data_IF_528780769492
#
_entry.id   IF_528780769492
#
_cell.length_a   1.000
_cell.length_b   1.000
_cell.length_c   1.000
_cell.angle_alpha   90.00
_cell.angle_beta   90.00
_cell.angle_gamma   90.00
#
_symmetry.space_group_name_H-M   'P 1'
#
loop_
_entity.id
_entity.type
_entity.pdbx_description
1 polymer ?
#
# COMPACT_ATOMS: atom_id res chain seq x y z
N UNK A 1 -19.37 8.71 -30.54
CA UNK A 1 -19.20 8.31 -29.23
C UNK A 1 -17.15 9.12 -28.83
N UNK A 2 -17.71 10.02 -28.10
CA UNK A 2 -15.98 10.46 -27.35
C UNK A 2 -16.12 9.75 -26.66
N UNK A 3 -14.55 9.59 -26.21
CA UNK A 3 -13.88 8.47 -25.55
C UNK A 3 -13.60 9.14 -24.54
N UNK A 4 -14.43 8.78 -23.60
CA UNK A 4 -14.73 9.46 -21.60
C UNK A 4 -12.93 8.92 -21.56
N UNK A 5 -12.24 10.00 -21.45
CA UNK A 5 -11.20 9.97 -20.56
C UNK A 5 -10.78 9.47 -19.39
N UNK A 6 -10.02 8.44 -18.82
CA UNK A 6 -9.49 8.22 -18.01
C UNK A 6 -9.36 9.58 -16.82
N UNK A 7 -10.18 9.52 -16.04
CA UNK A 7 -10.40 10.74 -14.79
C UNK A 7 -9.22 10.95 -13.58
N UNK A 8 -7.98 10.01 -14.24
CA UNK A 8 -6.56 9.76 -13.60
C UNK A 8 -5.25 9.90 -14.30
N UNK A 9 -6.11 10.40 -15.50
CA UNK A 9 -4.62 10.11 -17.11
C UNK A 9 -3.94 8.94 -16.96
N UNK A 10 -4.48 8.54 -16.49
CA UNK A 10 -3.39 6.63 -16.58
C UNK A 10 -2.87 6.36 -18.01
N UNK A 11 -2.24 5.65 -18.33
CA UNK A 11 -1.70 5.27 -19.47
C UNK A 11 -1.40 3.56 -19.86
N UNK A 12 -1.02 3.20 -18.42
CA UNK A 12 -0.25 1.66 -18.30
C UNK A 12 -1.59 0.82 -17.88
N UNK A 13 -2.61 1.46 -17.59
CA UNK A 13 -3.29 0.19 -17.64
C UNK A 13 -4.73 0.45 -16.30
N UNK A 14 -5.50 0.11 -16.46
CA UNK A 14 -6.79 0.45 -14.60
C UNK A 14 -6.01 1.02 -13.69
N UNK A 15 -6.47 1.74 -12.71
CA UNK A 15 -6.30 1.72 -11.24
C UNK A 15 -6.86 0.73 -10.92
N UNK A 16 -7.28 0.61 -9.06
CA UNK A 16 -7.38 -0.47 -8.42
C UNK A 16 -8.94 0.13 -8.02
N UNK A 17 -9.36 1.14 -8.27
CA UNK A 17 -10.80 2.09 -8.26
C UNK A 17 -11.99 1.56 -9.64
N UNK A 18 -11.49 0.34 -9.96
CA UNK A 18 -12.40 -0.55 -11.00
C UNK A 18 -13.16 -0.71 -10.23
N UNK A 19 -14.77 -0.54 -10.38
CA UNK A 19 -15.45 -1.45 -9.23
C UNK A 19 -16.22 -2.68 -10.23
N UNK A 20 -16.69 -3.34 -9.07
CA UNK A 20 -17.34 -5.38 -9.52
C UNK A 20 -17.86 -4.61 -11.06
N UNK A 21 -18.69 -4.20 -11.00
CA UNK A 21 -19.41 -3.73 -12.35
C UNK A 21 -19.10 -2.83 -13.39
N UNK A 22 -17.57 -2.79 -13.45
CA UNK A 22 -16.57 -2.40 -14.51
C UNK A 22 -16.50 -0.94 -15.04
N UNK A 23 -17.55 -0.27 -14.01
CA UNK A 23 -17.44 1.67 -13.23
C UNK A 23 -16.34 1.87 -13.25
N UNK A 24 -16.17 3.29 -13.34
CA UNK A 24 -14.99 4.48 -12.84
C UNK A 24 -15.54 4.37 -11.44
N UNK A 25 -14.70 4.57 -10.49
CA UNK A 25 -14.81 5.02 -8.73
C UNK A 25 -15.75 6.47 -8.87
N UNK A 26 -15.14 7.31 -9.36
CA UNK A 26 -15.54 8.48 -10.10
C UNK A 26 -16.68 8.72 -10.77
N UNK A 27 -16.83 7.89 -11.97
CA UNK A 27 -17.83 8.29 -12.95
C UNK A 27 -18.82 6.46 -13.04
N UNK A 28 -19.89 7.00 -13.77
CA UNK A 28 -20.31 5.72 -13.94
C UNK A 28 -20.23 5.04 -15.42
N UNK A 29 -19.57 5.94 -16.04
CA UNK A 29 -18.95 5.21 -17.34
C UNK A 29 -18.15 3.60 -16.99
N UNK A 30 -18.00 3.33 -17.67
CA UNK A 30 -17.41 1.64 -18.03
C UNK A 30 -16.05 2.27 -18.19
N UNK A 31 -14.93 1.81 -17.54
CA UNK A 31 -13.41 1.91 -17.51
C UNK A 31 -12.71 1.66 -18.56
N UNK A 32 -12.42 2.92 -19.41
CA UNK A 32 -11.45 2.85 -20.92
C UNK A 32 -10.44 1.93 -20.77
N UNK A 33 -10.09 1.28 -19.79
CA UNK A 33 -8.95 0.38 -19.80
C UNK A 33 -10.00 -1.24 -19.75
N UNK A 34 -11.29 -1.49 -19.86
CA UNK A 34 -11.56 -2.44 -19.97
C UNK A 34 -11.94 -2.94 -21.33
N UNK A 35 -11.85 -1.91 -22.12
CA UNK A 35 -12.77 -2.83 -23.43
C UNK A 35 -11.17 -2.77 -24.74
N UNK A 36 -9.94 -1.67 -23.85
CA UNK A 36 -8.79 -2.05 -24.78
C UNK A 36 -7.82 -3.49 -24.73
N UNK A 37 -7.75 -4.03 -26.12
CA UNK A 37 -7.26 -5.42 -26.25
C UNK A 37 -5.78 -5.26 -25.94
N UNK A 38 -5.30 -4.31 -26.10
CA UNK A 38 -3.78 -4.71 -25.76
C UNK A 38 -3.45 -3.10 -24.34
N UNK A 39 -2.75 -4.22 -23.81
CA UNK A 39 -2.26 -2.91 -22.54
C UNK A 39 -1.00 -2.25 -23.27
N UNK A 40 -1.01 -0.99 -22.52
CA UNK A 40 0.49 -0.25 -23.39
C UNK A 40 1.80 -0.60 -22.45
N UNK A 41 2.54 -0.87 -23.17
CA UNK A 41 3.61 -1.27 -23.01
C UNK A 41 4.90 -0.80 -21.92
N UNK A 42 5.27 -0.81 -21.23
CA UNK A 42 6.72 -0.17 -20.58
C UNK A 42 7.30 -0.28 -22.08
N UNK A 43 8.31 0.57 -22.24
CA UNK A 43 9.44 0.69 -23.10
C UNK A 43 10.66 1.35 -23.21
N UNK A 44 10.57 2.05 -21.87
CA UNK A 44 11.84 3.17 -21.79
C UNK A 44 13.00 2.43 -21.02
N UNK A 45 12.98 1.04 -20.67
CA UNK A 45 14.16 0.47 -20.06
C UNK A 45 14.10 0.73 -18.81
N UNK A 46 14.91 -0.51 -17.93
CA UNK A 46 15.04 -0.58 -16.43
C UNK A 46 16.35 1.50 -16.24
N UNK A 47 15.79 1.79 -15.00
CA UNK A 47 16.62 2.25 -14.57
C UNK A 47 17.97 2.23 -13.63
N UNK A 48 18.70 2.90 -14.30
CA UNK A 48 20.36 2.23 -13.48
C UNK A 48 20.15 2.86 -12.11
N UNK A 49 19.92 2.27 -11.08
CA UNK A 49 19.89 2.36 -9.47
C UNK A 49 20.72 3.18 -9.17
N UNK A 50 20.52 4.93 -8.81
CA UNK A 50 21.29 4.84 -7.82
C UNK A 50 21.78 3.98 -6.12
N UNK A 51 22.91 4.70 -5.24
CA UNK A 51 23.11 4.25 -4.39
C UNK A 51 22.02 4.27 -2.98
N UNK A 52 21.75 3.00 -2.87
CA UNK A 52 20.88 2.72 -1.63
C UNK A 52 20.60 3.34 -0.37
N UNK A 53 20.06 3.72 0.44
CA UNK A 53 20.21 3.77 1.57
C UNK A 53 20.77 2.83 2.54
N UNK A 54 21.25 3.06 3.96
CA UNK A 54 21.86 2.10 4.72
C UNK A 54 20.41 1.29 5.32
N UNK A 55 18.78 2.24 5.48
CA UNK A 55 18.09 1.80 5.76
C UNK A 55 16.94 0.48 4.88
N UNK A 56 17.73 0.93 3.74
CA UNK A 56 17.20 0.15 2.53
C UNK A 56 17.71 -1.13 2.29
N UNK A 57 19.12 -0.69 2.55
CA UNK A 57 20.03 -2.05 2.47
C UNK A 57 20.05 -2.89 3.87
N UNK A 58 19.73 -2.48 5.04
CA UNK A 58 19.06 -3.72 6.15
C UNK A 58 17.61 -3.75 6.17
N UNK A 59 16.73 -3.25 4.88
CA UNK A 59 15.37 -3.89 4.78
C UNK A 59 15.30 -5.31 3.82
N UNK A 60 16.38 -5.06 2.82
CA UNK A 60 16.82 -6.08 2.06
C UNK A 60 17.26 -7.26 2.63
N UNK A 61 18.53 -7.02 3.62
CA UNK A 61 18.75 -7.80 4.52
C UNK A 61 17.90 -8.31 5.69
N UNK A 62 16.93 -8.01 5.45
CA UNK A 62 15.44 -8.65 6.44
C UNK A 62 14.92 -9.92 5.04
N UNK A 63 14.75 -8.99 4.13
CA UNK A 63 13.92 -9.82 3.04
C UNK A 63 14.83 -11.13 2.41
N UNK A 64 16.00 -11.28 2.47
CA UNK A 64 17.27 -12.42 1.85
C UNK A 64 16.83 -13.21 3.18
N UNK A 65 16.28 -13.17 4.34
CA UNK A 65 16.45 -14.03 5.54
C UNK A 65 14.94 -14.62 5.43
N UNK A 66 14.21 -13.70 5.83
CA UNK A 66 12.34 -14.17 5.94
C UNK A 66 11.61 -13.03 5.57
N UNK A 67 10.33 -13.25 5.44
CA UNK A 67 8.96 -12.24 5.21
C UNK A 67 9.29 -11.16 6.02
N UNK A 68 8.86 -10.11 4.99
CA UNK A 68 9.04 -8.85 5.50
C UNK A 68 7.64 -8.17 6.18
N UNK A 69 7.61 -7.47 7.59
CA UNK A 69 6.37 -7.00 8.05
C UNK A 69 6.38 -5.81 8.10
N UNK A 70 5.81 -4.94 7.03
CA UNK A 70 5.11 -3.91 7.16
C UNK A 70 4.16 -3.23 7.77
N UNK A 71 4.02 -2.45 8.81
CA UNK A 71 3.01 -1.86 9.30
C UNK A 71 3.04 -0.25 9.19
N UNK A 72 1.63 -0.14 9.26
CA UNK A 72 0.73 1.02 8.82
C UNK A 72 1.13 2.01 10.06
N UNK A 73 1.32 3.33 9.89
CA UNK A 73 1.58 4.14 11.21
C UNK A 73 0.59 4.66 11.65
N UNK A 74 0.05 4.42 12.78
CA UNK A 74 -1.26 4.19 13.20
C UNK A 74 -1.18 6.02 14.02
N UNK A 75 -1.47 6.97 13.09
CA UNK A 75 -0.85 8.39 13.82
C UNK A 75 -2.21 9.16 12.84
N UNK A 76 -2.87 9.72 13.16
CA UNK A 76 -3.86 10.94 12.23
C UNK A 76 -3.18 11.53 11.95
N UNK A 77 -3.75 11.85 10.71
CA UNK A 77 -3.15 13.58 9.76
C UNK A 77 -3.10 14.12 10.90
N UNK A 78 -2.12 15.33 10.50
CA UNK A 78 -1.88 16.80 10.92
C UNK A 78 -1.38 16.55 12.21
N UNK A 79 -1.52 15.16 12.99
CA UNK A 79 -1.39 15.29 14.54
C UNK A 79 0.07 14.66 14.88
N UNK A 80 1.36 15.77 14.29
CA UNK A 80 2.70 15.59 14.52
C UNK A 80 3.26 15.33 15.84
N UNK A 81 2.31 15.11 17.07
CA UNK A 81 2.89 15.67 18.27
C UNK A 81 2.80 13.59 18.72
N UNK A 82 2.16 12.98 17.88
CA UNK A 82 1.77 11.33 18.46
C UNK A 82 2.55 10.45 17.69
N UNK A 83 3.76 11.44 16.82
CA UNK A 83 4.68 10.16 16.21
C UNK A 83 5.74 9.87 17.08
N UNK A 84 6.07 10.28 17.85
CA UNK A 84 7.14 9.86 19.02
C UNK A 84 6.47 8.78 20.06
N UNK A 85 5.56 8.86 20.91
CA UNK A 85 4.85 7.98 21.72
C UNK A 85 4.38 6.76 20.39
N UNK A 86 4.11 6.61 19.76
CA UNK A 86 3.69 5.41 18.61
C UNK A 86 5.09 4.52 17.54
N UNK A 87 5.66 5.50 18.06
CA UNK A 87 7.31 5.21 17.69
C UNK A 87 7.72 4.21 18.28
N UNK A 88 7.89 5.03 19.64
CA UNK A 88 8.30 3.95 21.05
C UNK A 88 7.90 2.74 21.51
N UNK A 89 6.36 2.79 20.87
CA UNK A 89 6.02 1.13 20.18
C UNK A 89 6.34 0.21 19.46
N UNK A 90 6.40 0.86 18.26
CA UNK A 90 6.72 0.20 16.96
C UNK A 90 8.12 -0.52 17.15
N UNK A 91 8.90 0.45 17.80
CA UNK A 91 10.61 0.40 17.58
C UNK A 91 10.71 -0.89 17.47
N UNK A 92 11.49 -1.82 17.00
CA UNK A 92 12.10 -3.00 17.33
C UNK A 92 11.17 -4.38 17.10
N UNK A 93 9.70 -3.81 17.16
CA UNK A 93 8.77 -4.94 16.57
C UNK A 93 7.76 -5.06 15.28
N UNK A 94 8.32 -4.20 14.72
CA UNK A 94 8.38 -4.17 13.15
C UNK A 94 9.20 -3.63 12.19
N UNK A 95 9.59 -4.28 11.07
CA UNK A 95 10.64 -4.28 10.02
C UNK A 95 10.69 -2.75 9.78
N UNK A 96 9.30 -2.45 9.03
CA UNK A 96 9.32 -0.93 8.57
C UNK A 96 7.99 -0.14 9.21
N UNK A 97 7.79 0.95 8.92
CA UNK A 97 6.92 1.58 9.21
C UNK A 97 6.26 2.52 7.89
N UNK A 98 5.37 1.92 6.98
CA UNK A 98 4.35 2.51 6.30
C UNK A 98 3.34 3.63 6.72
N UNK A 99 3.50 4.75 5.57
CA UNK A 99 3.13 6.42 6.10
C UNK A 99 2.76 6.63 4.51
N UNK A 100 1.16 6.09 4.38
CA UNK A 100 0.49 6.79 3.45
C UNK A 100 0.06 7.62 3.48
N UNK A 101 -1.29 8.24 2.69
CA UNK A 101 -2.25 8.76 2.79
C UNK A 101 -3.48 8.11 3.43
N UNK A 102 -4.19 8.88 4.61
CA UNK A 102 -5.64 8.01 4.95
C UNK A 102 -5.95 7.91 3.79
N UNK A 103 -7.11 6.88 3.88
CA UNK A 103 -8.19 6.88 3.22
C UNK A 103 -9.53 7.75 3.01
N UNK A 104 -9.44 8.37 4.12
CA UNK A 104 -10.52 9.09 4.72
C UNK A 104 -10.24 10.33 4.85
N UNK A 105 -8.81 10.86 4.62
CA UNK A 105 -8.13 12.02 4.70
C UNK A 105 -7.42 12.46 3.02
N UNK A 106 -7.61 13.50 2.67
CA UNK A 106 -7.22 13.97 1.71
C UNK A 106 -6.42 15.48 1.87
N UNK A 107 -6.30 16.27 3.68
CA UNK A 107 -5.43 16.86 4.17
C UNK A 107 -4.46 16.30 5.05
N UNK A 108 -3.25 16.45 4.05
CA UNK A 108 -2.25 15.58 5.24
C UNK A 108 -0.70 16.24 5.05
N UNK A 109 -0.26 16.58 6.20
CA UNK A 109 1.34 16.81 6.18
C UNK A 109 2.43 15.94 5.45
N UNK A 110 2.95 16.78 4.21
CA UNK A 110 3.86 16.49 3.18
C UNK A 110 4.40 15.12 2.82
N UNK A 111 4.72 14.63 2.06
CA UNK A 111 5.47 12.65 2.78
C UNK A 111 6.63 12.91 3.63
N UNK A 112 7.72 14.31 2.68
CA UNK A 112 8.95 14.35 3.53
C UNK A 112 8.86 14.64 5.08
N UNK A 113 7.98 15.47 5.22
CA UNK A 113 7.80 15.95 6.52
C UNK A 113 7.26 14.95 7.50
N UNK A 114 6.59 13.81 7.19
CA UNK A 114 5.97 12.72 8.10
C UNK A 114 7.13 11.92 8.05
N UNK A 115 8.14 11.87 6.87
CA UNK A 115 9.41 10.91 6.58
C UNK A 115 10.12 11.18 8.14
N UNK A 116 10.54 12.88 7.51
CA UNK A 116 11.49 13.22 8.59
C UNK A 116 11.22 12.98 9.90
N UNK A 117 9.72 13.30 10.65
CA UNK A 117 9.39 13.02 11.84
C UNK A 117 9.54 11.69 12.41
N UNK A 118 9.27 10.63 11.77
CA UNK A 118 8.81 8.86 11.34
C UNK A 118 10.69 8.59 11.74
N UNK A 119 11.67 9.31 11.12
CA UNK A 119 13.23 9.06 11.05
C UNK A 119 14.20 9.61 12.51
N UNK A 120 13.69 10.82 12.50
CA UNK A 120 13.86 11.33 13.83
C UNK A 120 13.52 10.45 15.23
N UNK A 121 12.07 9.89 15.05
CA UNK A 121 11.68 9.03 15.95
C UNK A 121 12.54 7.82 16.24
N UNK A 122 13.33 7.62 15.04
CA UNK A 122 13.97 6.40 15.27
C UNK A 122 13.31 4.64 14.34
N UNK A 123 12.57 5.16 13.45
CA UNK A 123 11.71 4.51 12.98
C UNK A 123 12.51 4.23 10.98
N UNK A 124 12.27 2.45 10.88
CA UNK A 124 12.95 2.67 9.23
C UNK A 124 11.62 2.78 8.65
N UNK A 125 11.36 4.09 8.22
CA UNK A 125 10.66 4.78 7.04
C UNK A 125 10.41 3.96 5.83
N UNK A 126 8.94 3.42 5.78
CA UNK A 126 8.26 3.21 4.01
C UNK A 126 7.40 4.24 3.91
N UNK A 127 7.70 5.20 2.70
CA UNK A 127 6.73 6.09 2.49
C UNK A 127 5.91 6.01 1.55
N UNK A 128 4.86 6.12 1.46
CA UNK A 128 3.64 6.55 0.77
C UNK A 128 3.92 7.67 -0.27
N UNK A 129 4.02 8.19 -1.48
CA UNK A 129 3.87 9.13 -2.27
C UNK A 129 2.57 9.29 -3.62
N UNK A 130 1.90 9.70 -3.41
CA UNK A 130 0.62 9.88 -4.71
C UNK A 130 1.08 10.58 -5.27
N UNK A 131 0.46 10.71 -7.01
CA UNK A 131 0.46 11.79 -7.94
C UNK A 131 -0.83 12.02 -7.77
N UNK A 132 -1.98 11.74 -7.27
CA UNK A 132 -3.37 12.61 -7.25
C UNK A 132 -3.05 15.08 -6.72
N UNK A 133 -2.18 15.01 -6.27
CA UNK A 133 -1.76 15.83 -5.33
C UNK A 133 -1.22 16.74 -6.32
N UNK A 134 0.35 16.30 -6.66
CA UNK A 134 1.41 16.66 -6.81
C UNK A 134 1.59 16.59 -8.49
N UNK A 135 2.51 17.48 -9.23
CA UNK A 135 2.72 17.52 -10.63
C UNK A 135 3.97 16.77 -10.45
N UNK A 136 5.13 16.02 -11.87
CA UNK A 136 6.18 15.88 -11.96
C UNK A 136 7.08 16.86 -10.81
N UNK A 137 7.06 18.05 -11.33
CA UNK A 137 8.16 18.90 -10.39
C UNK A 137 8.04 17.99 -8.49
N UNK A 138 6.83 18.35 -8.36
CA UNK A 138 6.32 18.25 -6.65
C UNK A 138 6.43 16.71 -6.40
N UNK A 139 6.93 16.31 -7.14
CA UNK A 139 7.33 14.44 -7.19
C UNK A 139 8.59 14.02 -7.19
N UNK A 140 9.36 15.03 -8.23
CA UNK A 140 10.57 14.46 -8.16
C UNK A 140 11.42 15.72 -6.64
N UNK A 141 10.69 16.67 -6.37
CA UNK A 141 11.13 17.05 -5.06
C UNK A 141 10.69 16.56 -3.61
N UNK A 142 9.71 15.67 -4.00
CA UNK A 142 9.53 14.90 -2.83
C UNK A 142 10.30 13.34 -2.54
N UNK A 143 10.40 12.76 -3.90
CA UNK A 143 11.41 11.82 -3.72
C UNK A 143 12.89 12.24 -3.12
N UNK A 144 13.12 13.05 -3.70
CA UNK A 144 14.59 13.71 -3.67
C UNK A 144 14.84 13.99 -2.20
N UNK A 145 13.75 14.76 -1.67
CA UNK A 145 13.84 14.78 -0.23
C UNK A 145 13.66 13.90 0.89
N UNK A 146 12.84 12.41 0.61
CA UNK A 146 12.83 11.12 1.18
C UNK A 146 14.26 10.27 0.89
N UNK A 147 14.63 10.57 -0.34
CA UNK A 147 16.38 9.93 -0.57
C UNK A 147 17.43 10.79 0.31
N UNK A 148 16.99 12.06 1.09
CA UNK A 148 18.36 12.83 1.11
C UNK A 148 18.06 12.44 2.56
N UNK A 149 16.85 11.74 3.52
CA UNK A 149 16.43 11.97 5.01
C UNK A 149 16.90 9.96 5.46
N UNK A 150 16.81 9.58 3.71
CA UNK A 150 17.73 7.99 3.93
C UNK A 150 16.39 6.66 4.34
N UNK A 151 15.19 7.36 3.80
CA UNK A 151 13.87 6.46 4.20
C UNK A 151 13.75 4.59 3.35
N UNK A 152 14.04 3.65 4.14
CA UNK A 152 14.38 2.16 3.75
C UNK A 152 13.42 2.13 2.31
N UNK A 153 12.33 2.76 2.36
CA UNK A 153 11.46 2.56 0.68
C UNK A 153 10.35 3.55 0.85
N UNK A 154 10.17 3.69 -0.65
CA UNK A 154 8.51 4.49 -0.82
C UNK A 154 7.56 3.59 -1.47
N UNK A 155 6.50 3.96 -1.27
CA UNK A 155 5.43 3.34 -1.94
C UNK A 155 4.72 4.25 -3.15
N UNK A 156 4.99 4.02 -3.98
CA UNK A 156 4.23 4.54 -5.25
C UNK A 156 3.05 4.57 -5.44
N UNK A 157 1.86 5.49 -5.42
CA UNK A 157 0.45 5.48 -6.08
C UNK A 157 0.03 6.42 -6.77
N UNK A 158 -1.05 6.01 -8.07
CA UNK A 158 -1.87 7.02 -8.28
C UNK A 158 -2.53 7.90 -7.43
N UNK A 159 -3.45 7.21 -6.73
CA UNK A 159 -3.87 7.62 -5.18
C UNK A 159 -5.44 8.14 -5.60
N UNK A 160 -6.12 8.13 -5.24
CA UNK A 160 -7.65 7.71 -5.26
C UNK A 160 -7.99 9.32 -5.82
N UNK A 161 -8.93 9.21 -6.20
CA UNK A 161 -9.41 10.52 -6.77
C UNK A 161 -10.06 11.36 -5.51
N UNK A 162 -9.87 12.74 -5.98
CA UNK A 162 -10.24 14.00 -5.48
C UNK A 162 -11.59 13.67 -4.92
N UNK A 163 -12.52 13.49 -5.70
CA UNK A 163 -14.24 13.44 -5.94
C UNK A 163 -14.64 12.12 -4.19
N UNK A 164 -13.61 11.25 -4.05
CA UNK A 164 -13.88 10.54 -3.14
C UNK A 164 -13.62 10.32 -1.81
N UNK A 165 -12.78 11.59 -1.43
CA UNK A 165 -12.85 12.08 0.16
C UNK A 165 -13.40 13.24 0.21
N UNK A 166 -13.01 13.86 1.10
CA UNK A 166 -13.70 14.71 2.29
C UNK A 166 -13.18 16.28 1.70
N UNK A 167 -12.89 16.04 0.33
CA UNK A 167 -12.22 16.98 -0.60
C UNK A 167 -12.32 17.20 -1.95
N UNK A 168 -13.94 16.93 -2.34
CA UNK A 168 -14.22 17.19 -3.87
C UNK A 168 -14.08 18.25 -4.04
N UNK A 169 -13.67 19.04 -3.73
CA UNK A 169 -13.56 20.64 -4.06
C UNK A 169 -12.25 20.88 -4.71
N UNK A 170 -11.25 20.33 -4.10
CA UNK A 170 -10.00 20.07 -4.36
C UNK A 170 -9.76 19.76 -6.51
N UNK A 171 -8.96 19.92 -6.69
CA UNK A 171 -9.03 19.72 -8.49
C UNK A 171 -7.28 18.45 -8.59
N UNK A 172 -7.93 17.52 -9.08
CA UNK A 172 -6.82 16.62 -8.81
C UNK A 172 -5.66 16.76 -9.70
N UNK A 173 -4.20 16.55 -9.90
CA UNK A 173 -3.06 16.69 -10.42
C UNK A 173 -2.75 16.03 -11.54
N UNK A 174 -2.51 14.59 -11.32
CA UNK A 174 -2.53 13.27 -12.17
C UNK A 174 -1.41 13.95 -13.32
N UNK A 175 0.06 14.58 -12.93
CA UNK A 175 0.49 14.20 -14.30
C UNK A 175 1.07 13.38 -14.55
N UNK A 176 1.51 12.30 -13.13
CA UNK A 176 1.93 11.45 -13.38
C UNK A 176 1.10 9.81 -12.69
N UNK A 177 1.56 8.88 -12.99
CA UNK A 177 0.91 7.57 -12.00
C UNK A 177 1.73 6.92 -11.62
N UNK A 178 1.90 5.96 -10.95
CA UNK A 178 2.36 5.07 -10.36
C UNK A 178 3.65 4.13 -11.31
N UNK A 179 3.47 3.94 -12.41
CA UNK A 179 4.21 3.23 -12.96
C UNK A 179 5.28 3.95 -13.53
N UNK A 180 4.79 5.66 -14.05
CA UNK A 180 5.58 6.71 -14.58
C UNK A 180 6.84 7.20 -13.13
N UNK A 181 6.69 7.10 -12.12
CA UNK A 181 6.90 7.78 -11.13
C UNK A 181 7.53 6.38 -10.80
N UNK A 182 7.56 5.32 -10.64
CA UNK A 182 8.80 3.90 -10.47
C UNK A 182 10.38 4.75 -10.93
N UNK A 183 10.44 4.79 -12.14
CA UNK A 183 11.75 4.98 -12.73
C UNK A 183 12.47 6.29 -11.63
N UNK A 184 11.96 7.12 -11.39
CA UNK A 184 12.32 8.04 -10.73
C UNK A 184 12.55 8.23 -9.53
N UNK A 185 11.51 7.13 -8.44
CA UNK A 185 12.66 6.49 -7.50
C UNK A 185 13.34 6.00 -7.84
N UNK A 186 13.78 5.15 -8.57
CA UNK A 186 15.14 4.18 -8.50
C UNK A 186 16.31 5.02 -9.07
N UNK A 187 16.49 5.80 -9.74
CA UNK A 187 17.34 6.53 -9.74
C UNK A 187 17.68 7.57 -8.68
N UNK A 188 16.92 7.48 -7.93
CA UNK A 188 17.42 8.22 -6.65
C UNK A 188 17.79 7.52 -4.85
N UNK A 189 18.10 6.37 -5.81
CA UNK A 189 18.43 4.97 -5.18
C UNK A 189 17.62 4.52 -3.85
N UNK A 190 16.13 5.06 -4.02
CA UNK A 190 15.16 4.66 -3.16
C UNK A 190 14.62 3.12 -3.58
N UNK A 191 14.17 1.91 -2.44
CA UNK A 191 13.76 0.80 -2.14
C UNK A 191 12.17 1.82 -3.08
N UNK A 192 12.05 0.88 -3.88
CA UNK A 192 10.26 1.20 -4.51
C UNK A 192 9.15 0.05 -4.56
N UNK A 193 8.17 -0.10 -3.90
CA UNK A 193 7.24 -0.81 -3.90
C UNK A 193 5.77 -0.10 -4.47
N UNK A 194 4.85 -0.57 -5.29
CA UNK A 194 3.18 0.07 -5.76
C UNK A 194 2.39 -0.94 -5.52
N UNK A 195 1.47 -0.48 -5.56
CA UNK A 195 -0.22 -1.09 -4.88
C UNK A 195 -0.63 -1.32 -6.42
N UNK A 196 -1.36 -3.06 -5.84
CA UNK A 196 -1.75 -3.55 -6.76
C UNK A 196 -3.18 -3.97 -5.82
N UNK A 197 -4.32 -4.18 -7.05
CA UNK A 197 -5.81 -4.36 -6.17
C UNK A 197 -6.28 -5.12 -6.90
N UNK A 198 -5.61 -6.58 -6.94
CA UNK A 198 -5.74 -8.27 -7.34
C UNK A 198 -7.03 -9.25 -7.74
N UNK A 199 -8.21 -8.04 -6.98
CA UNK A 199 -9.89 -8.73 -7.03
C UNK A 199 -10.73 -7.39 -7.61
N UNK A 200 -9.92 -6.25 -8.25
CA UNK A 200 -10.41 -4.91 -8.95
C UNK A 200 -10.77 -5.57 -10.63
N UNK A 201 -11.40 -5.36 -11.97
CA UNK A 201 -11.73 -5.60 -12.80
C UNK A 201 -10.41 -4.79 -13.35
N UNK A 202 -9.70 -5.75 -14.89
CA UNK A 202 -9.68 -6.99 -15.31
C UNK A 202 -9.18 -7.69 -14.46
N UNK A 203 -9.76 -8.83 -13.34
CA UNK A 203 -8.96 -9.77 -12.86
C UNK A 203 -8.00 -10.65 -13.73
N UNK A 204 -7.97 -10.96 -14.47
CA UNK A 204 -6.94 -11.90 -15.14
C UNK A 204 -6.06 -10.87 -15.88
N UNK A 205 -5.82 -9.32 -15.80
CA UNK A 205 -5.30 -8.75 -16.69
C UNK A 205 -3.92 -8.33 -15.24
N UNK A 206 -4.30 -8.67 -13.90
CA UNK A 206 -3.17 -7.49 -12.90
C UNK A 206 -2.22 -8.53 -12.44
N UNK A 207 -1.63 -9.44 -13.59
CA UNK A 207 -0.52 -10.13 -13.45
C UNK A 207 0.25 -9.18 -14.19
N UNK A 208 -0.05 -9.06 -15.18
CA UNK A 208 0.51 -8.17 -16.59
C UNK A 208 0.63 -6.77 -16.11
N UNK A 209 -0.24 -6.18 -14.98
CA UNK A 209 -0.21 -4.71 -14.38
C UNK A 209 1.25 -4.70 -13.49
N UNK A 210 1.12 -5.82 -12.79
CA UNK A 210 2.41 -5.98 -12.14
C UNK A 210 3.79 -6.24 -13.03
N UNK A 211 3.86 -6.95 -13.67
CA UNK A 211 5.05 -7.28 -15.11
C UNK A 211 5.46 -6.04 -15.29
N UNK A 212 4.15 -4.73 -16.09
CA UNK A 212 4.89 -3.52 -16.33
C UNK A 212 5.47 -2.47 -15.06
N UNK A 213 4.87 -2.40 -13.95
CA UNK A 213 5.43 -1.95 -13.07
C UNK A 213 6.91 -2.06 -12.39
N UNK A 214 7.03 -3.46 -12.59
CA UNK A 214 8.39 -4.33 -12.34
C UNK A 214 9.35 -3.50 -13.46
N UNK A 215 9.10 -3.71 -14.82
CA UNK A 215 9.56 -3.34 -15.67
C UNK A 215 9.90 -1.88 -15.32
N UNK A 216 9.19 -1.24 -14.95
CA UNK A 216 9.16 0.20 -14.58
C UNK A 216 10.40 0.38 -13.30
N UNK A 217 10.67 -0.85 -13.17
CA UNK A 217 11.39 -0.51 -11.81
C UNK A 217 11.34 -0.60 -10.11
N UNK A 218 10.01 -1.34 -10.26
CA UNK A 218 8.92 -1.57 -8.95
C UNK A 218 9.76 -2.97 -8.49
N UNK A 219 9.66 -2.84 -7.04
CA UNK A 219 10.93 -4.17 -6.36
C UNK A 219 9.86 -5.21 -5.43
N UNK A 220 8.61 -4.18 -5.02
CA UNK A 220 7.70 -5.06 -4.52
C UNK A 220 6.58 -4.65 -4.51
N UNK A 221 5.30 -5.86 -4.62
CA UNK A 221 4.10 -5.56 -4.61
C UNK A 221 3.33 -5.32 -3.63
N UNK A 222 2.88 -4.19 -3.01
CA UNK A 222 1.88 -4.35 -1.71
C UNK A 222 0.37 -4.66 -2.25
N UNK A 223 -0.74 -5.57 -1.82
CA UNK A 223 -1.76 -5.61 -2.22
C UNK A 223 -2.89 -5.08 -1.43
N UNK A 224 -3.86 -4.67 -1.98
CA UNK A 224 -4.67 -4.27 -1.32
C UNK A 224 -5.47 -6.03 -0.65
N UNK A 225 -6.61 -5.52 0.39
CA UNK A 225 -6.46 -7.23 1.37
C UNK A 225 -7.77 -7.70 0.04
N UNK A 226 -7.02 -8.61 -0.46
CA UNK A 226 -7.11 -9.41 -1.82
C UNK A 226 -7.81 -11.30 -1.74
N UNK A 227 -8.30 -11.35 -0.56
CA UNK A 227 -9.08 -12.82 -0.44
C UNK A 227 -8.36 -13.28 0.49
N UNK A 228 -8.80 -15.08 0.30
CA UNK A 228 -8.14 -15.78 1.27
C UNK A 228 -6.65 -16.26 0.76
N UNK A 229 -6.19 -17.48 0.96
CA UNK A 229 -4.45 -17.51 1.16
C UNK A 229 -4.27 -17.96 -0.68
N UNK A 230 -5.77 -18.56 -1.13
CA UNK A 230 -5.93 -19.33 -2.51
C UNK A 230 -6.35 -18.34 -3.64
N UNK A 231 -6.70 -17.25 -3.27
CA UNK A 231 -6.95 -16.15 -3.90
C UNK A 231 -5.65 -15.41 -4.35
N UNK A 232 -4.37 -15.72 -2.96
CA UNK A 232 -3.36 -14.66 -3.13
C UNK A 232 -2.36 -15.29 -4.09
N UNK A 233 -2.56 -17.10 -3.81
CA UNK A 233 -2.12 -17.89 -5.06
C UNK A 233 -2.36 -17.55 -6.38
N UNK A 234 -3.06 -17.87 -6.26
CA UNK A 234 -3.68 -17.50 -7.95
C UNK A 234 -3.28 -16.29 -8.57
N UNK A 235 -3.54 -15.05 -7.80
CA UNK A 235 -2.90 -13.74 -8.10
C UNK A 235 -1.35 -13.95 -8.29
N UNK A 236 -0.68 -14.95 -7.74
CA UNK A 236 1.02 -14.98 -7.53
C UNK A 236 1.11 -15.15 -9.11
N UNK A 237 0.28 -16.83 -9.28
CA UNK A 237 0.11 -17.91 -10.69
C UNK A 237 0.05 -16.63 -11.68
N UNK A 238 -0.54 -15.63 -11.78
CA UNK A 238 -0.74 -14.99 -12.62
C UNK A 238 0.36 -13.80 -13.14
N UNK A 239 1.06 -13.39 -11.82
CA UNK A 239 1.88 -12.63 -12.22
C UNK A 239 3.59 -13.02 -13.04
N UNK A 240 3.27 -14.08 -12.18
CA UNK A 240 4.61 -15.37 -12.64
C UNK A 240 4.39 -15.88 -14.19
N UNK A 241 2.55 -15.92 -14.75
CA UNK A 241 2.33 -16.10 -16.25
C UNK A 241 2.69 -15.21 -17.05
N UNK A 242 2.43 -14.05 -16.16
CA UNK A 242 2.88 -12.50 -17.05
C UNK A 242 4.72 -12.45 -17.25
N UNK A 243 5.46 -12.89 -16.39
CA UNK A 243 6.94 -13.03 -15.99
C UNK A 243 7.40 -11.98 -15.19
N UNK A 244 6.73 -12.25 -13.90
CA UNK A 244 6.79 -11.29 -12.79
C UNK A 244 7.23 -11.99 -11.72
N UNK A 245 8.60 -11.96 -11.13
CA UNK A 245 9.19 -12.55 -9.66
C UNK A 245 8.90 -11.52 -8.66
N UNK A 246 8.39 -10.28 -9.18
CA UNK A 246 8.39 -9.26 -7.79
C UNK A 246 7.65 -10.11 -6.49
N UNK A 247 8.49 -9.74 -5.17
CA UNK A 247 7.78 -10.56 -4.29
C UNK A 247 6.02 -9.87 -3.68
N UNK A 248 5.51 -10.32 -3.19
CA UNK A 248 4.14 -10.30 -3.54
C UNK A 248 3.72 -9.66 -1.69
N UNK A 249 3.59 -8.25 -1.28
CA UNK A 249 3.29 -8.28 0.44
C UNK A 249 1.74 -8.08 0.19
N UNK A 250 0.41 -9.26 0.95
CA UNK A 250 -0.60 -8.76 1.31
C UNK A 250 -1.06 -8.05 2.10
N UNK A 251 -2.02 -7.40 2.04
CA UNK A 251 -2.50 -6.67 3.24
C UNK A 251 -3.11 -7.70 4.31
N UNK A 252 -2.93 -7.58 5.46
CA UNK A 252 -3.92 -8.42 6.78
C UNK A 252 -4.50 -6.86 7.95
N UNK A 253 -5.80 -6.87 7.97
CA UNK A 253 -6.28 -6.09 8.78
C UNK A 253 -6.27 -6.15 9.77
N UNK A 254 -6.00 -5.42 10.62
CA UNK A 254 -5.65 -5.27 11.94
C UNK A 254 -6.82 -4.25 12.97
N UNK A 255 -7.41 -4.90 13.47
CA UNK A 255 -9.14 -3.93 14.21
C UNK A 255 -8.78 -4.69 15.46
N UNK A 256 -8.79 -3.60 16.46
CA UNK A 256 -9.40 -3.85 17.72
C UNK A 256 -10.24 -3.28 18.41
N UNK A 257 -11.11 -2.48 17.67
CA UNK A 257 -12.43 -1.74 18.22
C UNK A 257 -13.55 -1.84 17.11
N UNK A 258 -14.90 -1.55 18.07
CA UNK A 258 -16.42 -1.42 16.75
C UNK A 258 -16.20 -0.98 15.64
N UNK A 259 -15.15 0.50 16.00
CA UNK A 259 -15.55 1.77 14.74
C UNK A 259 -14.39 1.12 13.64
N UNK A 260 -13.40 0.51 14.09
CA UNK A 260 -12.81 -0.21 13.07
C UNK A 260 -13.04 -1.80 12.37
N UNK A 261 -13.79 -2.19 13.18
CA UNK A 261 -14.56 -3.62 12.54
C UNK A 261 -15.57 -2.98 11.56
N UNK A 262 -16.48 -1.56 11.65
CA UNK A 262 -17.49 -0.82 11.30
C UNK A 262 -16.99 -0.27 9.67
N UNK A 263 -15.44 0.28 10.01
CA UNK A 263 -14.69 0.75 8.83
C UNK A 263 -14.64 -0.18 7.98
N UNK A 264 -13.82 -1.58 8.30
CA UNK A 264 -13.36 -2.42 7.72
C UNK A 264 -14.90 -2.82 6.95
N UNK A 265 -15.64 -3.48 7.74
CA UNK A 265 -17.20 -3.66 6.58
C UNK A 265 -17.74 -3.23 5.91
N UNK A 266 -17.10 -1.69 5.84
CA UNK A 266 -17.71 -0.34 4.63
C UNK A 266 -16.56 -0.86 3.41
N UNK A 267 -15.43 -0.86 3.45
CA UNK A 267 -14.82 -1.26 2.87
C UNK A 267 -14.56 -1.96 1.49
N UNK A 268 -15.48 -1.05 0.63
CA UNK A 268 -16.05 -2.49 -0.50
C UNK A 268 -14.91 -2.92 -1.40
N UNK A 269 -14.19 -2.27 -1.73
CA UNK A 269 -12.69 -2.91 -2.50
C UNK A 269 -12.47 -4.05 -1.51
N UNK A 270 -12.35 -4.28 -0.26
CA UNK A 270 -11.68 -5.26 0.45
C UNK A 270 -11.90 -6.57 0.49
N UNK A 271 -11.50 -7.72 -0.14
CA UNK A 271 -11.59 -8.86 -0.44
C UNK A 271 -10.88 -9.36 0.77
N UNK A 272 -11.63 -10.30 1.87
CA UNK A 272 -11.60 -10.60 2.91
C UNK A 272 -11.55 -12.43 3.14
N UNK A 273 -11.38 -13.15 3.88
CA UNK A 273 -11.42 -14.39 4.15
C UNK A 273 -13.13 -14.44 4.38
N UNK A 274 -13.71 -15.73 3.85
CA UNK A 274 -15.26 -16.05 4.49
C UNK A 274 -15.45 -15.50 6.13
N UNK A 275 -16.50 -14.79 6.49
CA UNK A 275 -16.71 -14.90 7.83
C UNK A 275 -16.12 -14.02 8.49
N UNK A 276 -14.23 -13.25 8.24
CA UNK A 276 -13.90 -12.24 9.03
C UNK A 276 -14.35 -10.97 9.24
N UNK A 277 -14.96 -10.19 8.61
CA UNK A 277 -15.87 -9.24 9.24
C UNK A 277 -17.27 -9.56 10.24
N UNK A 278 -18.01 -10.71 9.95
CA UNK A 278 -18.68 -11.13 10.42
C UNK A 278 -18.63 -11.52 12.28
N UNK A 279 -17.38 -12.22 12.50
CA UNK A 279 -16.10 -12.65 12.87
C UNK A 279 -16.48 -11.37 14.18
N UNK A 280 -15.72 -10.25 12.94
CA UNK A 280 -15.19 -8.68 14.03
C UNK A 280 -16.47 -8.46 14.58
N UNK A 281 -17.33 -8.04 14.48
CA UNK A 281 -18.48 -7.47 14.19
C UNK A 281 -19.49 -8.23 15.52
N UNK A 282 -19.17 -9.26 15.63
CA UNK A 282 -20.24 -10.33 16.95
C UNK A 282 -19.25 -10.35 18.09
N UNK A 283 -18.35 -10.01 17.75
CA UNK A 283 -17.16 -10.37 19.41
C UNK A 283 -17.51 -9.88 20.28
N UNK A 284 -18.01 -10.08 21.49
CA UNK A 284 -17.18 -9.34 22.52
C UNK A 284 -16.05 -8.25 23.05
N UNK A 285 -15.17 -9.14 23.04
CA UNK A 285 -13.95 -8.43 23.00
C UNK A 285 -13.36 -8.17 21.65
N UNK A 286 -13.78 -7.37 20.71
CA UNK A 286 -13.24 -7.11 19.59
C UNK A 286 -11.48 -7.01 19.36
N UNK A 287 -11.26 -6.82 20.32
CA UNK A 287 -9.23 -6.47 20.47
C UNK A 287 -8.62 -7.52 20.21
N UNK A 288 -8.92 -8.68 21.36
CA UNK A 288 -8.23 -10.01 20.82
C UNK A 288 -8.82 -10.71 19.72
N UNK A 289 -10.22 -10.46 19.34
CA UNK A 289 -10.59 -11.24 18.22
C UNK A 289 -9.65 -10.77 16.87
N UNK A 290 -9.67 -9.46 16.77
CA UNK A 290 -9.51 -8.83 15.59
C UNK A 290 -7.44 -9.35 15.81
N UNK A 291 -7.06 -9.28 16.52
CA UNK A 291 -5.55 -9.69 16.89
C UNK A 291 -5.63 -10.67 16.41
N UNK A 292 -6.43 -12.12 16.89
CA UNK A 292 -6.01 -13.22 16.74
C UNK A 292 -6.34 -13.74 15.08
N UNK A 293 -7.18 -13.21 14.72
CA UNK A 293 -7.87 -13.17 13.26
C UNK A 293 -6.90 -12.79 12.23
N UNK A 294 -6.48 -11.75 12.77
CA UNK A 294 -4.84 -11.40 11.93
C UNK A 294 -4.00 -11.97 12.33
N UNK A 295 -3.18 -12.58 12.92
CA UNK A 295 -2.64 -13.63 13.49
C UNK A 295 -2.56 -14.75 12.63
N UNK A 296 -3.92 -15.14 12.18
CA UNK A 296 -4.30 -16.55 11.55
C UNK A 296 -4.23 -16.40 10.01
N UNK A 297 -4.79 -15.04 10.07
CA UNK A 297 -4.92 -14.95 8.49
C UNK A 297 -3.40 -14.31 8.37
N UNK A 298 -2.54 -14.05 8.43
CA UNK A 298 -1.66 -13.38 8.36
C UNK A 298 -0.18 -14.79 8.38
N UNK A 299 -0.63 -15.59 8.78
CA UNK A 299 0.28 -17.21 9.34
C UNK A 299 -0.14 -17.90 7.49
N UNK A 300 -1.19 -17.59 7.43
CA UNK A 300 -2.25 -18.83 6.23
C UNK A 300 -1.39 -17.96 5.24
N UNK A 301 -1.02 -16.40 4.96
CA UNK A 301 -0.58 -15.68 3.55
C UNK A 301 0.69 -15.92 3.24
N UNK A 302 1.63 -16.32 4.79
CA UNK A 302 3.16 -16.52 4.78
C UNK A 302 3.71 -17.69 4.17
N UNK A 303 2.48 -18.89 4.18
CA UNK A 303 2.31 -19.97 3.64
C UNK A 303 2.69 -20.20 1.97
N UNK A 304 2.16 -19.39 1.48
CA UNK A 304 1.83 -19.18 -0.23
C UNK A 304 3.30 -18.69 -0.43
N UNK A 305 3.20 -19.53 -1.77
CA UNK A 305 4.86 -19.22 -2.35
C UNK A 305 4.90 -17.84 -3.31
N UNK A 306 5.61 -17.18 -2.85
CA UNK A 306 6.21 -16.01 -3.47
C UNK A 306 5.63 -14.73 -2.82
N UNK A 307 5.01 -14.72 -1.45
CA UNK A 307 4.43 -14.08 -0.60
C UNK A 307 6.04 -13.28 0.20
N UNK A 308 6.56 -12.32 0.19
CA UNK A 308 8.16 -12.03 0.70
C UNK A 308 7.65 -11.07 1.64
N UNK A 309 6.54 -11.13 2.20
CA UNK A 309 5.78 -10.43 3.12
C UNK A 309 4.83 -9.53 3.50
N UNK A 310 4.25 -9.03 4.84
CA UNK A 310 3.00 -8.77 4.96
C UNK A 310 3.00 -7.74 4.97
N UNK A 311 2.16 -6.50 4.95
CA UNK A 311 1.75 -5.41 5.03
C UNK A 311 0.50 -5.42 6.49
N UNK A 312 0.76 -5.01 7.55
CA UNK A 312 -0.16 -5.29 8.64
C UNK A 312 -0.83 -3.77 8.93
N UNK A 313 -2.06 -3.78 8.87
CA UNK A 313 -2.56 -2.43 8.53
C UNK A 313 -4.42 -2.30 9.38
N UNK A 314 -4.76 -1.20 9.43
CA UNK A 314 -6.37 -1.23 9.40
C UNK A 314 -6.91 0.29 10.06
N UNK A 315 -7.78 -0.10 11.37
CA UNK A 315 -7.82 1.47 11.84
C UNK A 315 -8.57 0.94 13.05
N UNK A 316 -8.23 2.27 14.19
CA UNK A 316 -9.08 2.42 15.51
C UNK A 316 -10.15 3.58 15.25
N UNK A 317 -10.86 3.38 16.93
CA UNK A 317 -11.20 5.06 17.10
C UNK A 317 -10.18 5.74 17.21
N UNK A 318 -10.92 7.07 17.36
CA UNK A 318 -10.07 8.41 17.81
C UNK A 318 -9.55 7.99 19.38
N UNK A 319 -8.26 8.69 19.62
CA UNK A 319 -7.81 8.16 20.97
C UNK A 319 -7.12 6.97 21.26
N UNK A 320 -7.63 5.90 20.59
CA UNK A 320 -7.04 4.53 20.55
C UNK A 320 -5.58 4.52 19.73
N UNK A 321 -4.84 5.10 19.49
CA UNK A 321 -3.72 5.27 18.28
C UNK A 321 -2.61 4.32 19.12
N UNK A 322 -2.41 4.44 20.25
CA UNK A 322 -1.14 3.75 21.10
C UNK A 322 -1.71 2.33 21.40
N UNK A 323 -2.71 1.55 21.99
CA UNK A 323 -3.58 0.58 21.98
C UNK A 323 -3.58 0.17 20.73
N UNK A 324 -3.89 0.58 19.84
CA UNK A 324 -3.47 0.27 17.50
C UNK A 324 -2.06 -0.11 17.60
N UNK A 325 -0.81 0.26 17.91
CA UNK A 325 0.36 0.42 18.06
C UNK A 325 0.42 -0.58 18.55
N UNK A 326 0.43 -1.36 19.73
CA UNK A 326 0.17 -2.22 20.85
C UNK A 326 0.32 -3.09 20.04
N UNK A 327 -1.42 -3.47 19.16
CA UNK A 327 -1.79 -4.41 18.80
C UNK A 327 -0.64 -5.07 17.47
N UNK A 328 -0.47 -3.42 16.51
CA UNK A 328 0.46 -3.51 15.49
C UNK A 328 1.69 -4.27 15.80
N UNK A 329 2.51 -4.41 17.11
CA UNK A 329 3.72 -4.89 17.33
C UNK A 329 3.49 -6.51 17.82
N UNK A 330 2.33 -6.38 18.22
CA UNK A 330 1.96 -7.78 18.93
C UNK A 330 1.76 -8.97 17.58
N UNK A 331 0.80 -8.46 16.49
CA UNK A 331 0.80 -8.83 15.32
C UNK A 331 2.05 -9.51 14.97
N UNK A 332 2.61 -8.05 14.48
CA UNK A 332 3.70 -8.30 13.80
C UNK A 332 5.51 -9.38 14.89
N UNK A 333 5.03 -9.16 16.30
CA UNK A 333 6.04 -10.34 16.97
C UNK A 333 5.65 -11.83 16.25
N UNK A 334 4.34 -12.14 16.57
CA UNK A 334 3.51 -13.21 16.41
C UNK A 334 4.00 -13.92 14.44
N UNK A 335 3.96 -13.28 13.79
CA UNK A 335 4.41 -13.24 12.26
C UNK A 335 5.80 -13.39 11.64
N UNK A 336 6.87 -13.04 12.97
CA UNK A 336 7.76 -12.81 12.93
C UNK A 336 8.79 -11.45 12.70
N UNK A 337 8.22 -10.37 12.44
CA UNK A 337 8.61 -9.17 12.16
C UNK A 337 9.32 -8.80 13.63
N UNK A 338 10.84 -7.58 13.50
CA UNK A 338 11.15 -7.27 14.43
C UNK A 338 12.21 -7.12 15.37
N UNK A 339 13.04 -8.54 14.67
CA UNK A 339 13.83 -9.25 15.35
C UNK A 339 15.28 -8.82 14.20
#
# INVERSE_FOLDING_TARGET
MTLVACPKSMTYGPCGGVNPDGSCEVHPDRCVFLDRSLPVRWEAGHPAPARESEAAREVRAIMDRRPLIISGLPVRPLRSGEVARVADILRGHVDAVLSGDAGWSRTQFPPAYRALLMSRAGLRVWMGVNARDRNRAAIDAELASLAAIGVAGVHLVTGDHTLTGERPDARPVFDLESTTMLPRARERGLLTSFAESPGAPPVSRRGARVRQKQLAGGQLCLTQYCGDADDVAVFIEQCRAAGSDVPVLPGVPVVIDRVGAEQLAGFHAAKLPTGYVETLLAAENVTATGIRLAIEYGRSLLEVDGVGGLVIAGSAAAGREADYARALAEVSAELGGGR
#
